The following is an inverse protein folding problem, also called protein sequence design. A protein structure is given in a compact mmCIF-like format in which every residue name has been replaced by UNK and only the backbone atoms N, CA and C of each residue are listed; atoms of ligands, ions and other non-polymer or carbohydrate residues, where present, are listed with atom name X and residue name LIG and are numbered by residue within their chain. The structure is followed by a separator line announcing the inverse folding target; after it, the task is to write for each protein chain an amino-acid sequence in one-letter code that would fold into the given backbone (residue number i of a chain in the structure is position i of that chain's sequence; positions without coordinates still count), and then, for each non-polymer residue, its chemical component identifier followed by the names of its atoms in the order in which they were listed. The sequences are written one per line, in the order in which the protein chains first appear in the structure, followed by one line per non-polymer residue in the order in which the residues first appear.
data_IF_396727858293
#
_entry.id   IF_396727858293
#
_cell.length_a   1.000
_cell.length_b   1.000
_cell.length_c   1.000
_cell.angle_alpha   90.00
_cell.angle_beta   90.00
_cell.angle_gamma   90.00
#
_symmetry.space_group_name_H-M   'P 1'
#
loop_
_entity.id
_entity.type
_entity.pdbx_description
1 polymer ?
#
# COMPACT_ATOMS: atom_id res chain seq x y z
N UNK A 1 24.45 -29.58 21.54
CA UNK A 1 25.06 -28.08 22.12
C UNK A 1 24.71 -28.49 20.45
N UNK A 2 25.28 -29.13 19.55
CA UNK A 2 25.63 -28.68 18.31
C UNK A 2 24.51 -28.44 17.25
N UNK A 3 23.29 -28.80 17.90
CA UNK A 3 21.91 -29.00 17.22
C UNK A 3 21.64 -27.24 17.58
N UNK A 4 21.63 -26.86 18.43
CA UNK A 4 20.59 -25.44 18.76
C UNK A 4 22.07 -24.36 18.52
N UNK A 5 23.22 -24.69 18.45
CA UNK A 5 24.09 -23.53 17.66
C UNK A 5 24.38 -23.31 16.01
N UNK A 6 23.83 -24.69 15.34
CA UNK A 6 23.58 -24.94 14.10
C UNK A 6 21.98 -23.70 13.82
N UNK A 7 21.23 -24.24 14.96
CA UNK A 7 20.17 -23.87 14.69
C UNK A 7 19.81 -22.19 15.34
N UNK A 8 20.60 -21.39 15.67
CA UNK A 8 21.04 -20.17 16.21
C UNK A 8 21.47 -19.44 14.90
N UNK A 9 22.63 -20.00 13.97
CA UNK A 9 23.35 -19.39 13.12
C UNK A 9 22.61 -19.68 12.16
N UNK A 10 21.77 -20.37 11.77
CA UNK A 10 20.64 -20.59 10.79
C UNK A 10 19.75 -19.16 10.95
N UNK A 11 19.48 -18.87 12.20
CA UNK A 11 18.43 -17.68 12.48
C UNK A 11 19.15 -16.65 12.60
N UNK A 12 20.60 -16.33 12.98
CA UNK A 12 21.32 -15.30 12.36
C UNK A 12 21.56 -15.13 11.02
N UNK A 13 21.86 -15.94 10.53
CA UNK A 13 21.97 -16.05 8.47
C UNK A 13 21.24 -15.91 8.31
N UNK A 14 19.68 -16.17 8.29
CA UNK A 14 18.58 -15.70 8.25
C UNK A 14 17.94 -14.41 8.80
N UNK A 15 18.20 -14.04 9.59
CA UNK A 15 18.48 -12.47 10.01
C UNK A 15 19.70 -11.32 9.17
N UNK A 16 20.40 -12.11 8.80
CA UNK A 16 21.77 -11.69 8.07
C UNK A 16 21.34 -11.69 6.06
N UNK A 17 21.00 -12.15 6.16
CA UNK A 17 20.14 -12.61 4.34
C UNK A 17 18.85 -11.78 4.57
N UNK A 18 18.19 -11.66 5.04
CA UNK A 18 17.12 -10.39 4.51
C UNK A 18 18.22 -9.15 4.45
N UNK A 19 18.51 -9.77 3.13
CA UNK A 19 19.17 -8.39 2.75
C UNK A 19 18.52 -7.02 2.18
N UNK A 20 19.34 -5.78 2.79
CA UNK A 20 18.35 -4.78 2.61
C UNK A 20 17.45 -4.29 3.75
N UNK A 21 17.80 -4.33 5.15
CA UNK A 21 17.50 -3.51 6.58
C UNK A 21 16.07 -3.79 6.69
N UNK A 22 15.24 -5.03 6.50
CA UNK A 22 13.97 -5.54 7.05
C UNK A 22 13.58 -5.51 8.36
N UNK A 23 13.08 -4.79 9.05
CA UNK A 23 12.03 -5.35 10.46
C UNK A 23 10.64 -5.89 10.22
N UNK A 24 10.87 -6.93 10.99
CA UNK A 24 9.47 -7.64 10.52
C UNK A 24 8.60 -8.07 12.12
N UNK A 25 7.20 -7.23 11.75
CA UNK A 25 6.94 -8.28 13.15
C UNK A 25 5.55 -9.11 12.40
N UNK A 26 5.63 -9.92 11.76
CA UNK A 26 4.38 -10.16 10.65
C UNK A 26 3.74 -11.57 11.77
N UNK A 27 2.99 -11.60 11.70
CA UNK A 27 1.98 -12.34 12.84
C UNK A 27 2.70 -13.06 14.21
N UNK A 28 2.73 -11.62 14.90
CA UNK A 28 3.49 -12.11 16.35
C UNK A 28 1.56 -11.53 17.12
N UNK A 29 1.12 -10.90 16.65
CA UNK A 29 -0.25 -11.05 16.98
C UNK A 29 -0.70 -10.16 17.98
N UNK A 30 0.65 -9.00 17.49
CA UNK A 30 0.08 -7.82 18.80
C UNK A 30 -0.82 -6.95 18.94
N UNK A 31 -1.26 -6.68 20.32
CA UNK A 31 -2.24 -5.69 20.54
C UNK A 31 -2.01 -4.09 20.65
N UNK A 32 -2.09 -3.41 19.89
CA UNK A 32 -1.37 -2.20 19.78
C UNK A 32 -2.07 -1.31 19.62
N UNK A 33 -2.14 -0.89 21.50
CA UNK A 33 -3.39 0.14 21.49
C UNK A 33 -2.90 1.45 22.31
N UNK A 34 -2.02 1.20 23.39
CA UNK A 34 -1.32 2.09 23.98
C UNK A 34 -0.16 2.71 23.39
N UNK A 35 0.67 3.58 23.54
CA UNK A 35 1.89 4.18 23.77
C UNK A 35 2.71 3.03 24.41
N UNK A 36 2.51 2.76 25.71
CA UNK A 36 3.26 1.58 25.83
C UNK A 36 2.82 0.06 25.52
N UNK A 37 1.72 -0.02 24.94
CA UNK A 37 1.69 -1.19 24.24
C UNK A 37 2.82 -1.89 23.04
N UNK A 38 3.15 -0.35 22.62
CA UNK A 38 4.01 0.15 21.65
C UNK A 38 5.58 0.59 21.97
N UNK A 39 5.92 0.35 22.79
CA UNK A 39 6.99 0.55 23.14
C UNK A 39 8.38 -0.52 22.90
N UNK A 40 8.30 -1.75 22.58
CA UNK A 40 8.94 -2.95 22.25
C UNK A 40 9.29 -2.51 20.81
N UNK A 41 8.35 -2.40 19.79
CA UNK A 41 7.86 -1.96 18.89
C UNK A 41 9.13 -0.47 18.36
N UNK A 42 8.56 0.41 18.98
CA UNK A 42 9.81 1.47 19.06
C UNK A 42 10.77 1.92 19.35
N UNK A 43 11.28 0.46 19.73
CA UNK A 43 12.85 0.49 20.06
C UNK A 43 13.49 -0.23 19.45
N UNK A 44 12.64 -1.23 18.61
CA UNK A 44 13.21 -1.94 17.56
C UNK A 44 13.59 -1.07 16.42
N UNK A 45 12.43 -0.07 16.69
CA UNK A 45 12.38 0.59 15.40
C UNK A 45 13.85 1.34 15.23
N UNK A 46 13.70 2.25 16.59
CA UNK A 46 14.88 3.14 16.95
C UNK A 46 16.26 2.49 16.71
N UNK A 47 16.24 1.84 17.38
CA UNK A 47 18.14 0.94 17.11
C UNK A 47 17.99 0.35 15.85
N UNK A 48 17.32 0.36 14.91
CA UNK A 48 17.70 -0.33 13.84
C UNK A 48 18.43 0.67 12.03
N UNK A 49 19.62 0.62 12.49
CA UNK A 49 20.52 0.79 11.76
C UNK A 49 19.80 1.02 9.94
N UNK A 50 19.37 1.55 9.01
CA UNK A 50 19.02 1.67 7.87
C UNK A 50 17.89 0.99 7.30
N UNK A 51 16.59 1.10 7.97
CA UNK A 51 15.25 0.32 8.21
C UNK A 51 14.95 0.71 6.47
N UNK A 52 15.00 -0.35 5.54
CA UNK A 52 14.37 -0.38 4.44
C UNK A 52 12.99 -1.07 4.15
N UNK A 53 12.66 -1.85 5.02
CA UNK A 53 11.20 -2.69 4.77
C UNK A 53 10.74 -2.60 6.41
N UNK A 54 9.49 -2.00 6.18
CA UNK A 54 8.84 -2.30 7.83
C UNK A 54 7.88 -3.55 7.17
N UNK A 55 7.40 -4.75 8.71
CA UNK A 55 6.25 -5.08 8.51
C UNK A 55 5.85 -5.32 9.52
N UNK A 56 4.48 -4.85 9.59
CA UNK A 56 3.02 -4.95 10.73
C UNK A 56 1.83 -6.12 9.82
N UNK A 57 2.06 -7.02 9.02
CA UNK A 57 1.11 -7.76 8.87
C UNK A 57 0.81 -8.32 10.29
N UNK A 58 -0.88 -8.91 10.52
CA UNK A 58 -0.65 -9.82 11.73
C UNK A 58 -0.65 -9.70 13.05
N UNK A 59 -0.88 -7.90 12.66
CA UNK A 59 -0.99 -7.21 14.52
C UNK A 59 -2.01 -6.32 14.33
N UNK A 60 -2.89 -5.78 15.56
CA UNK A 60 -3.72 -4.51 15.61
C UNK A 60 -3.48 -3.51 16.03
N UNK A 61 -3.37 -2.49 15.20
CA UNK A 61 -2.78 -1.20 16.08
C UNK A 61 -3.45 -0.13 16.25
N UNK A 62 -3.70 0.71 17.08
CA UNK A 62 -4.64 1.68 17.72
C UNK A 62 -4.05 2.86 17.23
N UNK A 63 -5.03 4.05 17.21
CA UNK A 63 -4.38 5.28 16.86
C UNK A 63 -3.69 5.77 17.90
N UNK A 64 -3.22 5.65 19.05
CA UNK A 64 -2.38 6.11 20.04
C UNK A 64 -1.15 5.33 19.88
N UNK A 65 -1.17 3.93 19.71
CA UNK A 65 0.17 3.58 19.01
C UNK A 65 0.25 4.05 17.96
N UNK A 66 -0.13 4.10 17.06
CA UNK A 66 0.12 4.30 15.35
C UNK A 66 0.66 5.93 15.72
N UNK A 67 0.17 6.84 16.08
CA UNK A 67 1.30 7.87 16.69
C UNK A 67 2.48 8.01 17.32
N UNK A 68 2.79 7.09 18.28
CA UNK A 68 4.26 6.84 18.49
C UNK A 68 4.77 6.02 17.50
N UNK A 69 4.61 5.15 16.84
CA UNK A 69 4.97 4.61 16.04
C UNK A 69 5.48 5.83 14.62
N UNK A 70 4.61 6.25 14.51
CA UNK A 70 5.16 7.52 13.50
C UNK A 70 6.03 8.58 13.93
N UNK A 71 5.72 8.53 14.72
CA UNK A 71 7.29 9.65 15.73
C UNK A 71 8.23 8.58 15.55
N UNK A 72 8.82 7.31 15.96
CA UNK A 72 9.89 6.43 15.67
C UNK A 72 10.19 6.45 14.28
N UNK A 73 9.57 6.55 13.17
CA UNK A 73 9.28 6.25 11.49
C UNK A 73 9.85 7.78 11.24
N UNK A 74 9.81 8.75 12.21
CA UNK A 74 10.35 10.21 11.36
C UNK A 74 11.45 10.28 11.10
N UNK A 75 12.55 9.61 11.56
CA UNK A 75 13.75 9.18 11.62
C UNK A 75 14.55 8.48 10.39
N UNK A 76 13.47 8.00 10.13
CA UNK A 76 13.71 6.46 8.58
C UNK A 76 13.21 6.89 7.21
N UNK A 77 14.67 7.70 7.12
CA UNK A 77 14.84 8.18 5.46
C UNK A 77 15.16 7.39 4.46
N UNK A 78 15.24 6.34 5.01
CA UNK A 78 15.88 4.76 4.04
C UNK A 78 14.53 3.82 3.80
N UNK A 79 13.27 4.49 4.35
CA UNK A 79 12.46 3.05 4.49
C UNK A 79 11.74 3.02 2.99
N UNK A 80 11.80 1.93 2.10
CA UNK A 80 11.19 1.82 0.66
C UNK A 80 10.21 1.30 0.63
N UNK A 81 9.94 -0.09 1.72
CA UNK A 81 8.45 -0.92 1.67
C UNK A 81 7.76 -0.58 3.32
N UNK A 82 6.78 -0.48 2.99
CA UNK A 82 5.32 -0.56 4.14
C UNK A 82 4.48 -1.99 3.45
N UNK A 83 4.84 -2.63 4.46
CA UNK A 83 4.35 -4.18 4.10
C UNK A 83 3.46 -4.04 5.60
N UNK A 84 1.92 -3.25 5.10
CA UNK A 84 1.34 -3.06 6.68
C UNK A 84 -0.23 -3.39 5.64
N UNK A 85 -0.34 -4.65 5.46
CA UNK A 85 -1.32 -5.70 5.07
C UNK A 85 -1.88 -6.23 6.64
N UNK A 86 -2.87 -6.27 6.84
CA UNK A 86 -3.80 -6.49 8.08
C UNK A 86 -3.17 -6.30 9.00
N UNK A 87 -3.47 -5.05 9.73
CA UNK A 87 -2.84 -4.44 11.06
C UNK A 87 -3.69 -3.65 10.96
N UNK A 88 -5.11 -3.85 11.22
CA UNK A 88 -6.54 -2.76 11.99
C UNK A 88 -7.54 -4.47 12.44
N UNK A 89 -7.22 -5.11 12.36
CA UNK A 89 -8.10 -6.68 12.32
C UNK A 89 -8.76 -6.05 14.37
N UNK A 90 -10.25 -5.71 13.91
CA UNK A 90 -10.92 -5.42 15.48
C UNK A 90 -10.91 -4.11 15.69
N UNK A 91 -10.55 -3.39 14.84
CA UNK A 91 -10.27 -1.71 14.94
C UNK A 91 -11.74 -1.22 14.70
N UNK A 92 -12.11 -0.18 15.15
CA UNK A 92 -13.55 0.71 14.70
C UNK A 92 -13.26 1.21 13.50
N UNK A 93 -13.96 1.42 12.05
CA UNK A 93 -13.83 2.33 11.27
C UNK A 93 -13.57 3.91 11.17
N UNK A 94 -13.95 3.98 12.97
CA UNK A 94 -13.18 5.83 13.05
C UNK A 94 -12.08 5.81 13.60
N UNK A 95 -11.27 4.70 13.93
CA UNK A 95 -10.05 4.37 14.00
C UNK A 95 -9.12 4.49 12.82
N UNK A 96 -9.16 3.71 11.84
CA UNK A 96 -8.32 3.27 10.86
C UNK A 96 -7.91 4.67 10.59
N UNK A 97 -8.72 5.54 10.33
CA UNK A 97 -8.21 7.11 9.35
C UNK A 97 -7.05 8.07 10.10
N UNK A 98 -7.76 7.92 11.38
CA UNK A 98 -6.46 8.68 12.31
C UNK A 98 -5.21 7.67 12.22
N UNK A 99 -5.00 6.39 12.87
CA UNK A 99 -4.06 6.10 12.38
C UNK A 99 -3.37 5.87 11.23
N UNK A 100 -4.15 5.65 9.90
CA UNK A 100 -3.02 6.22 8.92
C UNK A 100 -2.29 7.53 8.64
N UNK A 101 -3.46 8.21 9.23
CA UNK A 101 -2.73 9.64 8.79
C UNK A 101 -1.64 10.07 9.53
N UNK A 102 -1.70 9.46 10.86
CA UNK A 102 -0.50 9.92 11.65
C UNK A 102 0.84 8.79 11.19
N UNK A 103 0.53 7.40 10.58
CA UNK A 103 1.39 6.62 9.91
C UNK A 103 1.96 7.40 8.84
N UNK A 104 1.21 7.77 7.81
CA UNK A 104 1.38 8.88 6.69
C UNK A 104 2.61 9.83 7.07
N UNK A 105 2.32 10.80 8.11
CA UNK A 105 2.80 12.07 8.59
C UNK A 105 4.18 11.68 8.74
N UNK A 106 4.33 10.79 9.25
CA UNK A 106 6.03 10.03 9.80
C UNK A 106 6.62 9.72 8.69
N UNK A 107 6.05 9.31 7.92
CA UNK A 107 6.80 9.06 6.23
C UNK A 107 7.22 9.97 5.67
N UNK A 108 6.40 11.13 5.27
CA UNK A 108 6.43 12.17 5.41
C UNK A 108 7.46 13.22 5.63
N UNK A 109 7.36 13.21 7.20
CA UNK A 109 8.47 13.93 7.54
C UNK A 109 9.73 13.24 7.83
N UNK A 110 10.06 11.94 7.71
CA UNK A 110 11.16 10.99 7.48
C UNK A 110 11.82 11.81 6.18
N UNK A 111 11.20 12.18 5.19
CA UNK A 111 11.67 12.13 3.57
C UNK A 111 11.64 10.97 3.06
N UNK A 112 11.25 10.04 3.77
CA UNK A 112 11.28 8.66 2.90
C UNK A 112 10.49 8.83 1.34
N UNK A 113 11.29 8.12 0.69
CA UNK A 113 10.63 7.57 -0.87
C UNK A 113 10.29 6.19 -1.21
N UNK A 114 9.46 5.96 -1.00
CA UNK A 114 8.57 4.76 -1.24
C UNK A 114 8.95 4.22 -2.31
N UNK A 115 8.94 2.86 -2.11
CA UNK A 115 8.58 2.08 -3.39
C UNK A 115 7.82 1.02 -3.51
N UNK A 116 7.46 0.57 -2.49
CA UNK A 116 6.13 -0.91 -2.15
C UNK A 116 5.27 0.14 -0.87
N UNK A 117 3.85 0.19 -1.20
CA UNK A 117 2.96 0.39 -0.01
C UNK A 117 1.83 -0.77 -0.07
N UNK A 118 1.63 -1.70 0.40
CA UNK A 118 0.91 -2.87 0.85
C UNK A 118 -0.08 -2.08 2.26
N UNK A 119 -1.31 -1.91 1.53
CA UNK A 119 -2.45 -1.68 2.78
C UNK A 119 -3.46 -2.92 2.72
N UNK A 120 -3.19 -3.37 1.97
CA UNK A 120 -4.20 -4.65 1.49
C UNK A 120 -5.09 -5.66 2.85
N UNK A 121 -6.02 -6.15 2.60
CA UNK A 121 -6.74 -6.54 3.77
C UNK A 121 -7.14 -5.71 5.12
N UNK A 122 -7.40 -4.73 5.31
CA UNK A 122 -7.53 -4.16 6.25
C UNK A 122 -9.14 -3.55 6.67
N UNK A 123 -10.21 -3.27 5.23
CA UNK A 123 -11.30 -3.17 5.49
C UNK A 123 -11.47 -2.16 5.75
N UNK A 124 -10.89 -0.97 5.63
CA UNK A 124 -11.38 0.29 6.33
C UNK A 124 -12.17 1.37 5.45
N UNK A 125 -12.80 0.98 4.38
CA UNK A 125 -14.04 1.51 3.83
C UNK A 125 -13.21 2.49 2.72
N UNK A 126 -15.06 3.11 2.30
CA UNK A 126 -14.30 4.44 1.47
C UNK A 126 -13.62 5.68 2.54
N UNK A 127 -13.94 5.64 3.53
CA UNK A 127 -12.97 6.50 4.48
C UNK A 127 -11.49 6.87 4.54
N UNK A 128 -11.37 5.42 4.81
CA UNK A 128 -10.19 4.90 4.96
C UNK A 128 -9.12 5.31 3.97
N UNK A 129 -9.71 5.39 2.64
CA UNK A 129 -8.67 5.84 1.61
C UNK A 129 -8.28 7.13 1.80
N UNK A 130 -9.11 7.93 2.48
CA UNK A 130 -8.83 9.60 3.10
C UNK A 130 -7.52 9.52 4.05
N UNK A 131 -7.19 8.23 4.58
CA UNK A 131 -6.60 7.92 5.76
C UNK A 131 -4.77 8.10 5.35
N UNK A 132 -4.90 7.97 3.59
CA UNK A 132 -3.36 8.08 3.48
C UNK A 132 -3.74 8.94 2.14
N UNK A 133 -4.33 9.50 1.67
CA UNK A 133 -4.51 10.38 0.34
C UNK A 133 -3.19 11.04 0.66
N UNK A 134 -3.28 11.93 1.28
CA UNK A 134 -2.00 12.67 1.98
C UNK A 134 -0.89 12.51 1.49
N UNK A 135 -0.80 11.37 1.83
CA UNK A 135 0.31 10.05 1.59
C UNK A 135 0.78 10.40 0.52
N UNK A 136 -0.27 9.35 -0.42
CA UNK A 136 -0.37 9.49 -2.06
C UNK A 136 0.25 10.47 -2.77
N UNK A 137 -0.41 11.77 -2.02
CA UNK A 137 0.11 12.98 -3.22
C UNK A 137 1.32 13.65 -2.26
N UNK A 138 2.12 12.64 -1.19
CA UNK A 138 3.26 13.69 -1.19
C UNK A 138 4.38 13.12 -1.80
N UNK A 139 5.45 13.66 -1.23
CA UNK A 139 6.69 13.54 -2.35
C UNK A 139 7.40 12.09 -2.06
N UNK A 140 6.89 11.25 -0.52
CA UNK A 140 7.30 10.22 -0.10
C UNK A 140 6.65 8.83 -1.07
N UNK A 141 5.37 9.43 -2.05
CA UNK A 141 5.14 8.40 -3.12
C UNK A 141 5.29 8.80 -4.33
N UNK A 142 6.39 9.47 -4.39
CA UNK A 142 6.80 9.99 -6.48
C UNK A 142 7.16 8.53 -6.50
N UNK A 143 7.91 7.81 -6.10
CA UNK A 143 9.08 6.82 -6.16
C UNK A 143 8.23 5.74 -6.04
N UNK A 144 6.94 5.76 -5.89
CA UNK A 144 6.30 4.14 -5.89
C UNK A 144 6.25 3.47 -7.06
N UNK A 145 6.50 2.16 -6.65
CA UNK A 145 6.73 1.16 -7.88
C UNK A 145 5.23 0.00 -8.13
N UNK A 146 4.86 -0.02 -6.24
CA UNK A 146 4.07 -1.04 -6.11
C UNK A 146 3.02 -0.69 -5.12
N UNK A 147 1.78 -0.48 -5.29
CA UNK A 147 0.47 -0.07 -4.34
C UNK A 147 -0.64 -1.43 -4.48
N UNK A 148 -1.28 -1.95 -3.64
CA UNK A 148 -1.11 -2.89 -3.17
C UNK A 148 -2.69 -2.49 -2.58
N UNK A 149 -3.60 -2.70 -2.58
CA UNK A 149 -5.20 -2.55 -1.80
C UNK A 149 -5.72 -4.17 -1.82
N UNK A 150 -5.54 -4.67 -1.95
CA UNK A 150 -7.00 -5.77 -1.76
C UNK A 150 -7.54 -5.53 -0.71
N UNK A 151 -8.76 -6.11 -1.05
CA UNK A 151 -9.67 -6.37 0.53
C UNK A 151 -9.60 -5.24 1.31
N UNK A 152 -10.29 -3.82 0.55
CA UNK A 152 -9.78 -2.72 1.45
C UNK A 152 -11.42 -2.38 1.28
N UNK A 153 -12.47 -2.76 1.08
CA UNK A 153 -13.85 -2.19 0.86
C UNK A 153 -13.62 -1.20 0.76
N UNK A 154 -13.10 -0.16 -0.71
CA UNK A 154 -12.88 1.09 -1.06
C UNK A 154 -14.43 1.55 -1.63
N UNK A 155 -14.92 0.56 -2.23
CA UNK A 155 -16.18 1.14 -3.07
C UNK A 155 -15.86 2.14 -3.94
N UNK A 156 -17.07 2.64 -4.82
CA UNK A 156 -16.91 3.57 -5.65
C UNK A 156 -16.43 4.76 -5.55
N UNK A 157 -16.32 5.61 -4.32
CA UNK A 157 -16.16 6.47 -3.86
C UNK A 157 -14.61 6.59 -3.67
N UNK A 158 -14.15 5.42 -2.84
CA UNK A 158 -12.72 5.32 -2.24
C UNK A 158 -11.80 5.34 -3.73
N UNK A 159 -12.37 4.74 -5.03
CA UNK A 159 -11.81 4.33 -6.33
C UNK A 159 -11.63 5.59 -6.98
N UNK A 160 -12.49 6.68 -6.80
CA UNK A 160 -12.33 8.05 -7.22
C UNK A 160 -11.04 9.02 -6.52
N UNK A 161 -11.16 8.53 -5.04
CA UNK A 161 -10.57 9.31 -4.10
C UNK A 161 -8.82 8.51 -4.61
N UNK A 162 -8.62 7.53 -4.71
CA UNK A 162 -7.52 6.93 -4.99
C UNK A 162 -7.18 7.38 -6.75
N UNK A 163 -8.08 7.23 -7.49
CA UNK A 163 -8.00 7.89 -8.63
C UNK A 163 -7.28 9.18 -8.47
N UNK A 164 -7.91 9.80 -8.05
CA UNK A 164 -7.41 11.65 -7.88
C UNK A 164 -6.03 11.15 -7.55
N UNK A 165 -5.83 11.26 -6.70
CA UNK A 165 -4.38 11.25 -5.72
C UNK A 165 -3.32 10.70 -6.56
N UNK A 166 -3.69 9.37 -7.19
CA UNK A 166 -2.55 8.91 -7.94
C UNK A 166 -1.91 9.82 -9.09
N UNK A 167 -3.17 10.69 -9.99
CA UNK A 167 -3.36 11.66 -11.06
C UNK A 167 -2.39 12.65 -10.67
N UNK A 168 -2.98 13.11 -8.79
CA UNK A 168 -1.85 14.44 -8.30
C UNK A 168 -0.71 14.09 -8.08
N UNK A 169 -0.75 12.95 -7.65
CA UNK A 169 1.11 12.26 -7.71
C UNK A 169 1.65 12.22 -8.98
N UNK A 170 1.27 11.89 -9.53
CA UNK A 170 1.74 12.21 -10.93
C UNK A 170 2.37 13.29 -11.64
N UNK A 171 1.42 14.33 -11.19
CA UNK A 171 1.14 15.84 -11.71
C UNK A 171 2.56 16.82 -10.86
N UNK A 172 2.33 16.53 -9.56
CA UNK A 172 3.40 16.77 -8.86
C UNK A 172 4.90 16.21 -8.70
N UNK A 173 4.89 14.98 -9.03
CA UNK A 173 6.57 14.23 -9.54
C UNK A 173 6.64 14.76 -10.98
N UNK A 174 5.97 14.69 -11.96
CA UNK A 174 6.27 15.39 -13.07
C UNK A 174 7.01 16.72 -13.53
N UNK A 175 6.19 17.25 -12.19
CA UNK A 175 6.59 19.41 -12.30
C UNK A 175 8.27 19.23 -11.27
N UNK A 176 8.29 18.13 -11.01
CA UNK A 176 9.94 17.87 -10.69
C UNK A 176 10.68 17.02 -11.77
N UNK A 177 10.50 16.66 -12.39
CA UNK A 177 10.97 15.57 -13.59
C UNK A 177 11.34 14.88 -13.06
N UNK A 178 10.73 14.21 -12.41
CA UNK A 178 10.66 12.37 -11.90
C UNK A 178 8.98 12.10 -12.08
N UNK A 179 8.36 11.66 -12.79
CA UNK A 179 7.54 11.29 -12.92
C UNK A 179 7.05 10.23 -12.35
N UNK A 180 5.84 9.87 -11.56
CA UNK A 180 6.17 8.71 -10.50
C UNK A 180 5.48 7.65 -11.72
N UNK A 181 6.05 6.88 -11.48
CA UNK A 181 6.31 5.67 -12.30
C UNK A 181 5.65 4.23 -11.26
N UNK A 182 4.45 3.85 -11.90
CA UNK A 182 3.91 3.00 -10.51
C UNK A 182 3.79 1.88 -11.80
N UNK A 183 4.38 0.58 -11.73
CA UNK A 183 4.75 -0.61 -12.11
C UNK A 183 3.31 -1.63 -11.79
N UNK A 184 3.26 -1.87 -10.87
CA UNK A 184 2.33 -2.82 -10.15
C UNK A 184 0.98 -2.51 -8.98
N UNK A 185 -0.19 -2.18 -9.51
CA UNK A 185 -1.44 -2.15 -9.27
C UNK A 185 -2.11 -2.91 -8.59
N UNK A 186 -2.86 -3.73 -7.52
CA UNK A 186 -3.53 -4.55 -6.96
C UNK A 186 -4.59 -3.97 -6.29
N UNK A 187 -6.00 -4.11 -6.29
CA UNK A 187 -6.99 -4.12 -6.34
C UNK A 187 -7.87 -4.96 -6.18
N UNK A 188 -8.01 -6.02 -6.01
CA UNK A 188 -8.98 -6.81 -6.13
C UNK A 188 -10.14 -6.84 -4.48
N UNK A 189 -11.27 -6.86 -5.10
CA UNK A 189 -12.51 -7.44 -4.11
C UNK A 189 -12.75 -5.83 -3.05
N UNK A 190 -12.58 -4.86 -4.11
CA UNK A 190 -13.09 -3.19 -3.84
C UNK A 190 -14.42 -2.89 -3.57
N UNK A 191 -15.75 -3.18 -4.51
CA UNK A 191 -16.36 -3.19 -4.87
C UNK A 191 -16.54 -1.66 -5.88
N UNK A 192 -15.06 -1.58 -6.69
CA UNK A 192 -14.77 -0.54 -7.84
C UNK A 192 -16.05 -0.58 -8.30
N UNK A 193 -16.80 -1.36 -9.01
CA UNK A 193 -18.01 -1.59 -10.12
C UNK A 193 -17.06 -0.63 -11.28
N UNK A 194 -17.84 0.30 -12.31
CA UNK A 194 -17.78 0.18 -13.13
C UNK A 194 -17.34 1.82 -13.26
N UNK A 195 -18.08 3.06 -12.28
CA UNK A 195 -17.65 4.18 -12.10
C UNK A 195 -16.06 4.31 -11.39
N UNK A 196 -15.63 3.49 -10.30
CA UNK A 196 -14.27 3.32 -9.63
C UNK A 196 -13.59 2.71 -10.81
N UNK A 197 -13.92 1.76 -11.36
CA UNK A 197 -12.75 1.27 -12.54
C UNK A 197 -12.77 2.66 -13.47
N UNK A 198 -13.71 3.12 -13.94
CA UNK A 198 -13.63 4.45 -14.96
C UNK A 198 -12.54 5.15 -14.68
N UNK A 199 -12.92 5.62 -12.84
CA UNK A 199 -11.78 6.93 -12.32
C UNK A 199 -10.48 6.03 -12.42
N UNK A 200 -9.99 5.03 -12.23
CA UNK A 200 -8.22 4.02 -11.99
C UNK A 200 -8.34 4.44 -13.62
N UNK A 201 -9.00 4.08 -14.62
CA UNK A 201 -8.10 3.59 -15.91
C UNK A 201 -7.69 5.33 -16.34
N UNK A 202 -8.95 6.69 -15.98
CA UNK A 202 -8.15 7.62 -16.02
C UNK A 202 -6.48 8.04 -15.51
N UNK A 203 -6.62 7.46 -14.39
CA UNK A 203 -5.19 7.86 -13.88
C UNK A 203 -4.28 7.03 -14.68
N UNK A 204 -4.34 5.92 -14.91
CA UNK A 204 -3.54 4.63 -15.81
C UNK A 204 -3.26 4.81 -16.86
N UNK A 205 -4.06 5.98 -17.63
CA UNK A 205 -3.73 6.70 -18.69
C UNK A 205 -2.66 7.69 -18.63
N UNK A 206 -2.58 8.16 -17.71
CA UNK A 206 -1.37 9.71 -17.16
C UNK A 206 -0.43 8.90 -16.91
N UNK A 207 -0.23 7.98 -15.74
CA UNK A 207 0.53 7.33 -15.18
C UNK A 207 1.32 6.70 -16.66
N UNK A 208 1.13 5.66 -17.53
CA UNK A 208 1.95 5.27 -19.00
C UNK A 208 2.43 3.99 -18.62
N UNK A 209 3.21 3.79 -17.22
CA UNK A 209 3.86 3.03 -16.97
C UNK A 209 3.84 1.26 -16.54
N UNK A 210 2.73 1.10 -16.20
CA UNK A 210 2.19 0.06 -15.67
C UNK A 210 2.52 -1.49 -16.45
N UNK A 211 3.04 -2.06 -15.23
CA UNK A 211 3.41 -3.55 -15.80
C UNK A 211 2.43 -4.75 -15.57
N UNK A 212 1.81 -4.52 -14.43
CA UNK A 212 1.10 -5.71 -13.50
C UNK A 212 -0.38 -4.86 -12.97
N UNK A 213 -1.42 -5.33 -13.15
CA UNK A 213 -2.78 -4.84 -13.08
C UNK A 213 -3.61 -6.34 -12.46
N UNK A 214 -4.01 -5.65 -11.26
CA UNK A 214 -4.98 -7.12 -10.78
C UNK A 214 -6.04 -6.09 -10.48
N UNK A 215 -7.20 -6.52 -10.84
CA UNK A 215 -8.13 -6.05 -10.54
C UNK A 215 -9.41 -6.93 -9.98
N UNK A 216 -9.35 -8.16 -9.61
CA UNK A 216 -10.49 -9.06 -9.58
C UNK A 216 -11.10 -8.90 -8.57
N UNK A 217 -13.11 -8.92 -8.89
CA UNK A 217 -13.54 -9.36 -7.75
C UNK A 217 -14.66 -7.88 -7.58
N UNK A 218 -14.11 -7.08 -8.69
CA UNK A 218 -14.88 -5.62 -8.29
C UNK A 218 -16.08 -5.46 -8.73
N UNK A 219 -16.79 -5.85 -8.98
CA UNK A 219 -18.04 -5.64 -9.81
C UNK A 219 -18.14 -5.04 -10.90
N UNK A 220 -17.12 -5.24 -11.80
CA UNK A 220 -16.76 -4.04 -13.15
C UNK A 220 -17.52 -4.50 -14.44
N UNK A 221 -18.52 -4.32 -15.11
CA UNK A 221 -19.41 -4.75 -16.29
C UNK A 221 -18.56 -3.90 -17.19
N UNK A 222 -18.97 -4.46 -18.59
CA UNK A 222 -18.54 -4.13 -20.05
C UNK A 222 -17.97 -2.50 -20.03
N UNK A 223 -18.76 -1.41 -19.67
CA UNK A 223 -18.16 0.32 -19.40
C UNK A 223 -17.38 0.51 -18.52
N UNK A 224 -17.03 -0.36 -17.58
CA UNK A 224 -15.71 -0.57 -16.64
C UNK A 224 -14.62 -1.14 -17.24
N UNK A 225 -14.72 -2.50 -17.97
CA UNK A 225 -13.82 -2.83 -18.72
C UNK A 225 -13.41 -2.55 -20.14
N UNK A 226 -14.27 -2.09 -20.72
CA UNK A 226 -13.86 -0.70 -21.88
C UNK A 226 -12.77 0.10 -21.92
N UNK A 227 -13.67 0.92 -20.27
CA UNK A 227 -12.40 2.06 -19.84
C UNK A 227 -10.88 1.63 -19.66
N UNK A 228 -10.64 0.22 -18.83
CA UNK A 228 -9.51 0.06 -18.26
C UNK A 228 -8.98 -0.41 -20.00
N UNK A 229 -9.85 -1.06 -20.76
CA UNK A 229 -8.63 -1.78 -22.11
C UNK A 229 -7.87 -0.61 -22.82
N UNK A 230 -8.99 0.35 -23.01
CA UNK A 230 -8.47 2.10 -23.65
C UNK A 230 -7.21 2.56 -22.69
N UNK A 231 -7.11 2.33 -21.08
CA UNK A 231 -5.65 2.53 -20.45
C UNK A 231 -5.10 1.39 -20.85
N UNK A 232 -5.27 0.45 -20.55
CA UNK A 232 -3.66 -0.59 -20.65
C UNK A 232 -3.50 -0.66 -22.20
N UNK A 233 -3.84 -0.12 -23.36
CA UNK A 233 -3.33 0.10 -24.52
C UNK A 233 -2.64 1.02 -24.59
N UNK A 234 -2.08 1.91 -23.80
CA UNK A 234 -1.30 3.13 -23.60
C UNK A 234 -0.27 3.25 -22.38
N UNK A 235 -0.60 1.75 -21.54
CA UNK A 235 0.72 1.34 -20.91
C UNK A 235 1.90 0.28 -22.05
N UNK A 236 2.75 0.68 -22.37
CA UNK A 236 3.26 -0.33 -23.57
C UNK A 236 4.32 -1.72 -22.91
N UNK A 237 4.20 -1.10 -21.83
CA UNK A 237 5.26 -2.47 -21.01
C UNK A 237 4.40 -3.25 -20.10
N UNK A 238 2.83 -3.03 -20.19
CA UNK A 238 1.88 -3.83 -19.06
C UNK A 238 2.12 -5.86 -19.86
N UNK A 239 2.54 -6.73 -18.68
CA UNK A 239 2.40 -7.68 -19.18
C UNK A 239 1.89 -8.48 -18.44
N UNK A 240 0.99 -8.16 -17.18
CA UNK A 240 0.05 -8.55 -16.64
C UNK A 240 -1.23 -8.34 -16.46
N UNK A 241 -2.37 -8.62 -16.72
CA UNK A 241 -3.47 -8.05 -16.85
C UNK A 241 -4.48 -9.44 -15.27
N UNK A 242 -5.18 -9.02 -14.90
CA UNK A 242 -6.04 -9.76 -14.06
C UNK A 242 -7.11 -9.44 -13.16
N UNK A 243 -7.92 -9.49 -14.24
CA UNK A 243 -9.73 -9.16 -13.91
C UNK A 243 -10.65 -10.04 -13.66
N UNK A 244 -10.09 -11.41 -13.51
CA UNK A 244 -11.42 -12.50 -13.06
C UNK A 244 -12.68 -11.97 -12.38
N UNK A 245 -13.40 -12.30 -12.39
CA UNK A 245 -14.68 -12.83 -11.12
C UNK A 245 -15.52 -11.22 -11.71
N UNK A 246 -15.09 -10.29 -12.64
CA UNK A 246 -15.78 -9.64 -12.84
C UNK A 246 -16.56 -9.94 -14.20
N UNK A 247 -18.03 -8.95 -14.68
CA UNK A 247 -18.61 -9.22 -15.49
C UNK A 247 -18.30 -9.36 -17.24
N UNK A 248 -17.93 -9.94 -17.58
CA UNK A 248 -17.47 -9.49 -19.02
C UNK A 248 -18.54 -10.27 -20.01
N UNK A 249 -19.31 -9.31 -20.59
CA UNK A 249 -20.51 -9.33 -21.56
C UNK A 249 -19.29 -9.46 -22.66
N UNK A 250 -20.12 -10.32 -23.88
CA UNK A 250 -19.86 -10.19 -25.20
C UNK A 250 -19.14 -8.62 -25.82
N UNK A 251 -19.39 -7.59 -25.72
CA UNK A 251 -19.06 -5.84 -25.62
C UNK A 251 -17.58 -5.83 -24.80
N UNK A 252 -17.62 -6.13 -23.64
CA UNK A 252 -16.87 -6.24 -22.57
C UNK A 252 -15.25 -7.12 -23.33
N UNK A 253 -15.58 -8.46 -23.89
CA UNK A 253 -14.57 -9.16 -23.97
C UNK A 253 -14.32 -8.89 -25.71
N UNK A 254 -14.59 -8.04 -26.25
CA UNK A 254 -14.00 -7.69 -27.36
C UNK A 254 -13.35 -6.14 -27.78
N UNK A 255 -13.50 -5.50 -26.23
CA UNK A 255 -12.33 -4.63 -25.75
C UNK A 255 -11.07 -4.55 -25.43
#
# INVERSE_FOLDING_TARGET
MASEDIAKLAETLAKTQVAGGQLSFKGKSLKLNTAEDAKDVIKEIEDFDSLEALRLEGNTVGVEAARVIAKALEKKSELKRCHWSDMFTGRLRTEIPPALISLGEGLITAGAQLVELDLSDNAFGPDGVQGFEALLKSSACFTLQELKLNNCGMGIGGGKILAAALTECHRKSSAQGKPLALKVFVAGRNRLENDGATALAEAFRVIGTLEEVHMPQNGINHPGITALAQAFAVNPLLRVINLNDNTFTEKGAVA
#
